data_IF_500179027706
#
_entry.id   IF_500179027706
#
_cell.length_a   1.000
_cell.length_b   1.000
_cell.length_c   1.000
_cell.angle_alpha   90.00
_cell.angle_beta   90.00
_cell.angle_gamma   90.00
#
_symmetry.space_group_name_H-M   'P 1'
#
loop_
_entity.id
_entity.type
_entity.pdbx_description
1 polymer ?
#
# COMPACT_ATOMS: atom_id res chain seq x y z
N UNK A 1 11.58 15.66 4.45
CA UNK A 1 12.71 14.66 4.32
C UNK A 1 11.74 13.96 4.39
N UNK A 2 12.45 12.95 3.62
CA UNK A 2 11.61 11.17 2.73
C UNK A 2 11.45 10.43 4.14
N UNK A 3 10.31 9.70 4.22
CA UNK A 3 9.44 9.22 4.89
C UNK A 3 10.00 7.81 4.87
N UNK A 4 10.42 7.26 3.23
CA UNK A 4 10.64 5.66 3.00
C UNK A 4 12.17 6.38 2.08
N UNK A 5 13.06 5.68 2.63
CA UNK A 5 14.12 5.67 1.80
C UNK A 5 14.69 4.06 1.02
N UNK A 6 14.58 3.41 -0.03
CA UNK A 6 14.65 2.11 -0.57
C UNK A 6 16.09 2.14 -1.68
N UNK A 7 17.64 1.88 -1.10
CA UNK A 7 18.41 2.28 -1.95
C UNK A 7 18.99 0.55 -2.04
N UNK A 8 18.97 0.68 -3.48
CA UNK A 8 19.63 -0.40 -4.78
C UNK A 8 19.27 -1.68 -4.02
N UNK A 9 17.85 -1.85 -3.87
CA UNK A 9 16.90 -2.59 -3.49
C UNK A 9 17.04 -3.87 -4.49
N UNK A 10 17.37 -4.98 -4.09
CA UNK A 10 17.46 -6.26 -4.47
C UNK A 10 16.97 -7.71 -4.04
N UNK A 11 16.10 -8.66 -4.73
CA UNK A 11 15.78 -9.84 -4.36
C UNK A 11 15.73 -10.61 -5.20
N UNK A 12 16.25 -11.95 -4.87
CA UNK A 12 16.34 -13.03 -5.69
C UNK A 12 15.94 -14.14 -4.37
N UNK A 13 15.10 -14.73 -5.58
CA UNK A 13 14.45 -16.14 -4.70
C UNK A 13 15.16 -16.94 -5.08
N UNK A 14 15.16 -18.21 -5.10
CA UNK A 14 16.09 -19.29 -4.99
C UNK A 14 14.68 -20.64 -4.43
N UNK A 15 14.67 -21.63 -5.71
CA UNK A 15 14.63 -22.63 -5.00
C UNK A 15 14.80 -23.73 -4.32
N UNK A 16 14.50 -24.68 -3.44
CA UNK A 16 14.38 -25.44 -2.25
C UNK A 16 15.99 -26.26 -3.09
N UNK A 17 15.76 -26.85 -4.40
CA UNK A 17 16.81 -27.39 -4.97
C UNK A 17 17.90 -26.57 -5.61
N UNK A 18 18.16 -25.28 -5.59
CA UNK A 18 18.65 -24.47 -5.70
C UNK A 18 18.94 -24.61 -7.43
N UNK A 19 18.45 -24.97 -8.24
CA UNK A 19 18.65 -25.17 -10.02
C UNK A 19 17.88 -23.60 -10.64
N UNK A 20 17.28 -22.97 -9.80
CA UNK A 20 16.17 -22.28 -10.58
C UNK A 20 16.52 -20.80 -9.61
N UNK A 21 17.01 -19.74 -10.06
CA UNK A 21 16.82 -18.54 -9.38
C UNK A 21 16.21 -17.45 -10.38
N UNK A 22 15.36 -16.84 -9.46
CA UNK A 22 14.32 -16.03 -10.11
C UNK A 22 14.79 -14.33 -9.17
N UNK A 23 15.36 -13.54 -9.99
CA UNK A 23 15.63 -12.31 -9.83
C UNK A 23 14.54 -11.36 -9.75
N UNK A 24 13.57 -10.92 -8.62
CA UNK A 24 12.24 -10.44 -8.80
C UNK A 24 12.64 -9.16 -8.31
N UNK A 25 13.63 -8.79 -7.71
CA UNK A 25 14.26 -6.84 -8.00
C UNK A 25 15.73 -6.58 -8.17
N UNK A 26 15.76 -6.21 -9.09
CA UNK A 26 17.40 -5.70 -9.89
C UNK A 26 17.56 -4.44 -9.55
N UNK A 27 18.01 -3.92 -8.24
CA UNK A 27 18.62 -2.71 -8.13
C UNK A 27 17.36 -1.48 -7.88
N UNK A 28 16.31 -1.48 -7.24
CA UNK A 28 15.50 -0.38 -7.12
C UNK A 28 15.63 0.21 -6.09
N UNK A 29 15.77 1.86 -6.44
CA UNK A 29 15.94 2.69 -5.67
C UNK A 29 15.27 3.89 -5.48
N UNK A 30 14.29 4.40 -4.77
CA UNK A 30 13.35 5.44 -5.02
C UNK A 30 13.19 6.10 -3.19
N UNK A 31 12.92 7.15 -3.25
CA UNK A 31 12.35 7.56 -1.74
C UNK A 31 10.94 7.95 -2.27
N UNK A 32 10.17 8.53 -0.87
CA UNK A 32 8.87 8.90 -0.58
C UNK A 32 9.01 9.83 0.31
N UNK A 33 8.58 10.52 -0.10
CA UNK A 33 7.88 12.14 0.82
C UNK A 33 7.48 12.31 1.98
N UNK A 34 7.44 12.93 3.36
CA UNK A 34 6.10 12.62 4.13
C UNK A 34 4.98 13.38 3.67
N UNK A 35 3.60 12.98 3.79
CA UNK A 35 2.43 13.23 3.34
C UNK A 35 2.47 13.15 1.81
N UNK A 36 3.36 11.82 0.65
CA UNK A 36 3.43 11.95 -0.39
C UNK A 36 2.25 10.89 -0.29
N UNK A 37 1.88 10.86 -1.83
CA UNK A 37 1.17 9.41 -2.32
C UNK A 37 1.31 9.32 -3.33
N UNK A 38 2.42 8.53 -3.47
CA UNK A 38 3.04 7.08 -4.87
C UNK A 38 2.27 6.22 -4.88
N UNK A 39 2.03 6.07 -6.38
CA UNK A 39 1.57 4.74 -7.11
C UNK A 39 2.79 3.88 -7.54
N UNK A 40 2.76 2.90 -7.08
CA UNK A 40 3.72 1.94 -8.34
C UNK A 40 2.64 1.04 -9.23
N UNK A 41 3.43 1.47 -10.24
CA UNK A 41 2.42 0.52 -11.61
C UNK A 41 3.44 -0.64 -12.28
N UNK A 42 3.21 -1.57 -13.00
CA UNK A 42 4.15 -2.28 -13.55
C UNK A 42 3.04 -3.44 -14.44
N UNK A 43 3.18 -4.52 -14.90
CA UNK A 43 2.80 -5.46 -15.60
C UNK A 43 2.63 -6.92 -14.51
N UNK A 44 2.48 -7.94 -14.50
CA UNK A 44 1.92 -8.92 -13.79
C UNK A 44 3.53 -9.65 -13.83
N UNK A 45 4.16 -9.98 -12.82
CA UNK A 45 5.39 -10.32 -12.43
C UNK A 45 6.64 -9.22 -12.39
N UNK A 46 6.06 -8.45 -12.42
CA UNK A 46 7.39 -7.04 -12.51
C UNK A 46 8.33 -6.77 -11.48
N UNK A 47 6.97 -7.30 -9.92
CA UNK A 47 8.27 -7.28 -8.60
C UNK A 47 7.31 -6.17 -8.02
N UNK A 48 6.13 -5.52 -7.92
CA UNK A 48 5.54 -4.79 -7.35
C UNK A 48 5.06 -5.79 -6.17
N UNK A 49 4.43 -6.86 -5.99
CA UNK A 49 4.18 -7.63 -4.33
C UNK A 49 5.40 -7.76 -3.53
N UNK A 50 6.59 -8.18 -4.01
CA UNK A 50 7.67 -8.63 -3.96
C UNK A 50 8.29 -6.84 -3.07
N UNK A 51 8.24 -6.40 -3.62
CA UNK A 51 8.88 -5.11 -3.39
C UNK A 51 7.66 -4.22 -2.01
N UNK A 52 6.55 -4.20 -1.65
CA UNK A 52 5.60 -4.56 -1.32
C UNK A 52 5.83 -5.11 0.23
N UNK A 53 6.24 -6.31 -0.39
CA UNK A 53 6.45 -7.52 0.99
C UNK A 53 7.72 -7.06 1.73
N UNK A 54 8.55 -6.50 1.42
CA UNK A 54 10.21 -5.76 1.73
C UNK A 54 9.66 -4.59 2.18
N UNK A 55 9.33 -3.46 1.78
CA UNK A 55 8.42 -2.22 2.52
C UNK A 55 7.43 -2.89 3.78
N UNK A 56 6.77 -3.87 3.77
CA UNK A 56 6.20 -4.46 4.80
C UNK A 56 7.04 -5.18 5.86
N UNK A 57 7.67 -5.46 5.62
CA UNK A 57 8.48 -5.85 6.62
C UNK A 57 8.45 -7.42 6.50
N UNK A 58 8.02 -8.39 5.87
CA UNK A 58 7.06 -9.68 5.68
C UNK A 58 8.12 -10.48 5.31
N UNK A 59 9.00 -9.92 4.17
CA UNK A 59 9.69 -9.97 3.74
C UNK A 59 11.52 -9.48 3.51
N UNK A 60 12.76 -9.82 3.56
CA UNK A 60 13.79 -9.54 3.91
C UNK A 60 14.76 -9.44 2.46
N UNK A 61 14.96 -8.56 2.19
CA UNK A 61 16.22 -8.06 0.75
C UNK A 61 17.16 -9.47 0.79
N UNK A 62 17.80 -9.50 -0.48
CA UNK A 62 18.78 -10.31 -0.36
C UNK A 62 20.12 -9.11 -0.44
N UNK A 63 20.00 -7.54 -0.98
CA UNK A 63 20.96 -6.86 -0.72
C UNK A 63 20.31 -5.46 -0.40
N UNK A 64 21.06 -4.73 -0.88
CA UNK A 64 20.23 -3.12 -0.37
C UNK A 64 19.93 -2.55 0.76
N UNK A 65 19.29 -1.37 1.13
CA UNK A 65 18.65 -1.24 2.15
C UNK A 65 17.06 -0.54 1.75
N UNK A 66 16.40 -0.72 2.80
CA UNK A 66 14.84 0.15 3.16
C UNK A 66 14.76 0.65 4.53
N UNK A 67 14.89 1.79 4.49
CA UNK A 67 13.97 2.55 5.65
C UNK A 67 13.23 3.24 5.96
N UNK A 68 12.77 3.34 6.88
CA UNK A 68 11.21 4.01 7.36
C UNK A 68 11.73 4.87 8.33
N UNK A 69 11.51 6.51 8.24
CA UNK A 69 12.08 7.01 8.80
C UNK A 69 13.45 6.80 8.99
N UNK A 70 14.03 6.82 10.76
CA UNK A 70 15.46 6.57 10.66
C UNK A 70 16.02 5.11 10.89
N UNK A 71 14.58 4.23 10.71
CA UNK A 71 15.28 2.90 11.08
C UNK A 71 15.30 2.13 9.87
N UNK A 72 16.50 1.18 9.32
CA UNK A 72 16.40 0.38 8.79
C UNK A 72 15.91 -0.29 9.22
N UNK A 73 14.66 -1.24 8.21
CA UNK A 73 13.63 -1.98 8.47
C UNK A 73 14.72 -3.90 8.60
N UNK A 74 15.43 -3.90 7.77
CA UNK A 74 16.24 -4.76 7.90
C UNK A 74 16.83 -5.60 8.63
N UNK A 75 17.48 -4.29 9.99
CA UNK A 75 18.12 -4.55 11.47
C UNK A 75 17.27 -4.79 12.34
N UNK A 76 15.47 -4.78 11.97
CA UNK A 76 14.82 -4.88 12.79
C UNK A 76 14.74 -6.31 13.37
N UNK A 77 14.90 -6.45 14.73
CA UNK A 77 15.34 -7.85 15.20
C UNK A 77 13.67 -8.93 15.27
N UNK A 78 13.78 -9.83 14.77
CA UNK A 78 12.54 -11.00 14.69
C UNK A 78 11.76 -10.43 15.49
N UNK A 79 11.87 -10.82 17.03
CA UNK A 79 10.93 -10.45 18.04
C UNK A 79 10.18 -9.20 17.96
N UNK A 80 10.82 -7.82 17.54
CA UNK A 80 9.72 -6.40 17.37
C UNK A 80 9.76 -6.56 15.84
N UNK A 81 9.63 -7.02 15.59
CA UNK A 81 9.05 -6.84 13.37
C UNK A 81 7.44 -6.57 13.46
N UNK A 82 7.07 -7.44 14.51
CA UNK A 82 5.73 -7.25 14.42
C UNK A 82 5.03 -6.17 14.98
N UNK A 83 5.93 -5.59 16.09
CA UNK A 83 5.66 -4.66 17.21
C UNK A 83 6.28 -2.99 15.99
N UNK A 84 7.11 -3.27 14.68
CA UNK A 84 7.49 -2.45 14.04
C UNK A 84 6.24 -2.28 13.69
N UNK A 85 5.71 -3.43 12.78
CA UNK A 85 4.90 -3.05 11.76
C UNK A 85 3.43 -2.55 11.86
N UNK A 86 3.05 -3.36 13.06
CA UNK A 86 1.89 -2.79 13.66
C UNK A 86 1.94 -0.92 14.27
N UNK A 87 2.84 -0.22 14.59
CA UNK A 87 3.19 0.49 15.11
C UNK A 87 3.48 1.94 14.26
N UNK A 88 3.73 1.37 12.97
CA UNK A 88 4.96 2.11 11.54
C UNK A 88 3.80 1.99 10.50
N UNK A 89 3.07 1.12 10.43
CA UNK A 89 2.89 0.63 8.91
C UNK A 89 0.94 0.08 8.80
N UNK A 90 0.41 0.97 7.97
CA UNK A 90 -1.24 0.55 7.95
C UNK A 90 -1.23 -0.07 6.56
N UNK A 91 -1.89 -1.56 6.50
CA UNK A 91 -1.99 -2.07 5.43
C UNK A 91 -3.59 -2.09 5.10
N UNK A 92 -3.58 -2.12 3.52
CA UNK A 92 -4.89 -2.37 2.81
C UNK A 92 -5.15 -3.22 1.79
N UNK A 93 -5.25 -4.44 1.67
CA UNK A 93 -5.42 -5.65 0.86
C UNK A 93 -6.53 -5.19 -0.07
N UNK A 94 -6.53 -5.90 -1.41
CA UNK A 94 -7.22 -6.44 -2.02
C UNK A 94 -8.64 -6.83 -1.54
N UNK A 95 -8.09 -8.07 -0.76
CA UNK A 95 -9.14 -9.15 -0.51
C UNK A 95 -9.64 -8.92 0.61
N UNK A 96 -9.48 -7.88 1.26
CA UNK A 96 -9.94 -6.68 2.69
C UNK A 96 -9.03 -7.27 4.06
N UNK A 97 -9.09 -8.60 3.92
CA UNK A 97 -8.30 -9.20 5.13
C UNK A 97 -9.24 -8.87 6.66
N UNK A 98 -10.36 -9.06 6.28
CA UNK A 98 -11.34 -8.90 7.50
C UNK A 98 -11.20 -10.27 8.23
N UNK A 99 -11.44 -10.36 9.88
CA UNK A 99 -11.72 -11.97 10.14
C UNK A 99 -13.03 -12.08 10.42
N UNK A 100 -13.58 -12.90 9.64
CA UNK A 100 -15.59 -12.88 10.34
C UNK A 100 -16.07 -13.62 11.43
N UNK A 101 -15.33 -13.65 12.31
CA UNK A 101 -15.52 -14.20 13.48
C UNK A 101 -15.24 -12.97 13.99
N UNK A 102 -15.14 -11.66 13.88
CA UNK A 102 -15.24 -10.39 14.55
C UNK A 102 -15.91 -9.67 13.73
N UNK A 103 -16.89 -8.77 14.50
CA UNK A 103 -17.52 -7.46 13.87
C UNK A 103 -16.42 -6.86 13.26
N UNK A 104 -17.07 -5.23 12.67
CA UNK A 104 -16.61 -4.74 11.94
C UNK A 104 -15.46 -3.63 13.10
N UNK A 105 -15.74 -3.50 14.23
CA UNK A 105 -15.36 -2.67 15.25
C UNK A 105 -14.39 -3.04 16.14
N UNK A 106 -14.38 -4.68 16.07
CA UNK A 106 -13.73 -5.43 16.49
C UNK A 106 -12.13 -5.79 15.55
N UNK A 107 -12.68 -5.73 14.00
CA UNK A 107 -11.64 -6.15 13.26
C UNK A 107 -10.65 -4.63 13.24
N UNK A 108 -11.38 -3.54 13.46
CA UNK A 108 -10.86 -1.98 13.15
C UNK A 108 -10.05 -2.36 14.28
N UNK A 109 -10.07 -2.67 15.86
CA UNK A 109 -9.65 -2.82 17.20
C UNK A 109 -8.47 -3.19 17.02
N UNK A 110 -8.31 -4.32 16.15
CA UNK A 110 -7.30 -5.66 16.03
C UNK A 110 -5.87 -5.04 16.43
N UNK A 111 -5.43 -3.82 15.78
CA UNK A 111 -4.16 -3.44 15.70
C UNK A 111 -3.53 -2.88 17.24
N UNK A 112 -5.00 -2.21 18.07
CA UNK A 112 -4.48 -1.02 19.58
C UNK A 112 -5.19 -2.45 20.38
N UNK A 113 -5.47 -3.86 20.15
CA UNK A 113 -5.55 -4.49 21.15
C UNK A 113 -4.24 -5.18 21.54
N UNK A 114 -3.73 -5.52 20.45
CA UNK A 114 -2.46 -5.83 19.92
C UNK A 114 -1.25 -5.47 20.76
N UNK A 115 -1.56 -3.63 21.00
CA UNK A 115 -0.93 -3.07 21.33
C UNK A 115 -1.32 -2.38 22.79
N UNK A 116 -1.74 -3.05 23.79
CA UNK A 116 -2.40 -2.97 24.61
C UNK A 116 -3.04 -2.09 25.30
N UNK A 117 -3.65 -0.70 24.23
CA UNK A 117 -4.46 0.05 24.35
C UNK A 117 -5.61 -0.01 24.92
N UNK A 118 -6.04 0.86 25.83
CA UNK A 118 -7.48 0.62 26.68
C UNK A 118 -8.72 0.70 25.69
N UNK A 119 -9.60 0.23 26.36
CA UNK A 119 -11.28 0.28 25.42
C UNK A 119 -11.52 1.89 25.09
N UNK A 120 -11.08 2.94 26.62
CA UNK A 120 -11.82 4.48 26.40
C UNK A 120 -10.63 4.65 25.38
N UNK A 121 -9.36 4.45 24.59
CA UNK A 121 -8.77 5.11 23.93
C UNK A 121 -8.92 4.36 22.55
N UNK A 122 -9.02 2.94 22.68
CA UNK A 122 -9.71 2.90 21.31
C UNK A 122 -10.51 3.33 20.87
N UNK A 123 -12.00 3.71 21.26
CA UNK A 123 -13.29 4.25 20.87
C UNK A 123 -12.99 5.82 20.85
N UNK A 124 -11.97 6.35 21.65
CA UNK A 124 -11.83 8.13 21.26
C UNK A 124 -11.39 8.19 19.91
N UNK A 125 -10.21 6.78 19.34
CA UNK A 125 -9.64 7.03 17.66
C UNK A 125 -10.45 6.69 16.84
N UNK A 126 -11.99 5.78 17.27
CA UNK A 126 -12.61 4.82 16.44
C UNK A 126 -13.40 6.29 15.81
N UNK A 127 -13.90 7.09 16.73
CA UNK A 127 -15.33 7.61 16.39
C UNK A 127 -15.12 8.84 15.10
N UNK A 128 -13.89 9.26 15.48
CA UNK A 128 -13.40 10.33 14.52
C UNK A 128 -13.53 9.56 12.67
N UNK A 129 -12.85 8.58 13.14
CA UNK A 129 -12.29 7.37 11.75
C UNK A 129 -13.55 6.96 11.19
N UNK A 130 -14.58 6.34 12.12
CA UNK A 130 -15.58 5.72 11.58
C UNK A 130 -16.39 6.90 11.03
N UNK A 131 -16.82 8.10 11.71
CA UNK A 131 -17.47 8.99 10.78
C UNK A 131 -17.09 9.30 9.83
N UNK A 132 -15.26 9.77 9.68
CA UNK A 132 -15.07 10.15 8.42
C UNK A 132 -15.13 9.09 7.04
N UNK A 133 -15.22 7.60 7.48
CA UNK A 133 -15.22 6.57 6.52
C UNK A 133 -16.54 6.43 6.27
N UNK A 134 -17.54 6.59 7.14
CA UNK A 134 -19.02 6.57 6.86
C UNK A 134 -19.48 5.04 6.89
N UNK A 135 -18.94 4.44 8.35
CA UNK A 135 -18.89 2.78 8.71
C UNK A 135 -19.72 3.17 9.96
N UNK A 136 -20.14 4.02 10.47
CA UNK A 136 -20.77 4.21 11.92
C UNK A 136 -21.89 2.88 12.30
N UNK A 137 -22.61 3.06 10.95
CA UNK A 137 -24.04 2.01 11.25
C UNK A 137 -23.56 1.05 10.57
N UNK A 138 -22.33 0.39 10.48
CA UNK A 138 -21.86 -1.18 10.34
C UNK A 138 -21.16 -1.67 11.30
N UNK A 139 -20.23 -0.87 12.16
CA UNK A 139 -19.57 -1.30 13.18
C UNK A 139 -19.74 -2.29 13.81
N UNK A 140 -21.29 -2.96 13.97
CA UNK A 140 -21.66 -4.30 14.81
C UNK A 140 -21.87 -5.41 14.27
N UNK A 141 -21.71 -4.86 13.10
CA UNK A 141 -21.87 -6.21 11.82
C UNK A 141 -21.12 -6.83 11.56
N UNK A 142 -20.63 -8.05 11.09
CA UNK A 142 -19.61 -9.01 10.38
C UNK A 142 -19.65 -8.58 9.29
N UNK A 143 -17.85 -9.19 8.68
CA UNK A 143 -17.87 -8.92 7.67
C UNK A 143 -18.64 -9.54 6.36
N UNK A 144 -19.44 -10.61 6.45
CA UNK A 144 -20.31 -11.29 5.69
C UNK A 144 -21.90 -10.53 5.69
N UNK A 145 -21.96 -9.27 6.73
CA UNK A 145 -23.52 -8.81 6.66
C UNK A 145 -23.05 -7.38 6.25
N UNK A 146 -22.00 -7.05 5.13
CA UNK A 146 -22.06 -5.84 4.64
C UNK A 146 -21.34 -6.17 3.05
N UNK A 147 -21.02 -4.91 2.82
CA UNK A 147 -20.93 -4.81 0.99
C UNK A 147 -19.68 -4.92 0.97
N UNK A 148 -19.24 -5.12 0.23
CA UNK A 148 -17.42 -5.04 -0.32
C UNK A 148 -16.83 -3.60 -0.41
N UNK A 149 -17.18 -2.04 -0.55
CA UNK A 149 -17.00 -1.40 -0.19
C UNK A 149 -16.70 -0.56 0.84
N UNK A 150 -18.02 -1.47 1.57
CA UNK A 150 -18.02 -1.32 3.34
C UNK A 150 -17.20 -2.20 4.32
N UNK A 151 -16.65 -3.10 3.98
CA UNK A 151 -15.01 -3.89 4.27
C UNK A 151 -13.97 -3.15 3.73
N UNK A 152 -14.10 -2.39 2.39
CA UNK A 152 -12.67 -1.96 1.77
C UNK A 152 -11.99 -1.04 2.88
N UNK A 153 -13.94 -0.05 3.33
CA UNK A 153 -13.40 0.81 4.14
C UNK A 153 -12.97 0.90 5.53
N UNK A 154 -13.79 -0.60 6.00
CA UNK A 154 -13.71 -1.00 7.81
C UNK A 154 -11.95 -1.33 7.27
N UNK A 155 -11.55 -1.75 6.26
CA UNK A 155 -9.68 -2.14 6.63
C UNK A 155 -8.89 -0.77 6.31
N UNK A 156 -9.37 0.24 5.56
CA UNK A 156 -8.73 1.30 5.74
C UNK A 156 -8.79 2.22 7.64
N UNK A 157 -10.31 1.36 7.73
CA UNK A 157 -10.62 2.10 9.42
C UNK A 157 -9.22 1.34 10.04
N UNK A 158 -9.22 0.27 9.60
CA UNK A 158 -8.03 -0.62 10.76
C UNK A 158 -7.11 -0.36 10.59
N UNK A 159 -6.20 0.28 9.24
CA UNK A 159 -5.25 0.38 8.27
C UNK A 159 -4.48 2.10 9.04
N UNK A 160 -5.80 3.31 9.83
CA UNK A 160 -5.64 3.97 9.76
C UNK A 160 -5.22 3.96 11.46
N UNK A 161 -5.96 3.76 12.36
CA UNK A 161 -6.06 3.51 13.37
C UNK A 161 -5.29 3.65 14.53
N UNK A 162 -3.88 2.83 14.47
CA UNK A 162 -2.97 3.18 14.97
C UNK A 162 -2.01 4.76 14.59
N UNK A 163 -2.88 5.48 13.46
CA UNK A 163 -1.91 6.56 12.72
C UNK A 163 -0.59 6.47 12.56
N UNK A 164 -0.67 5.21 11.37
CA UNK A 164 0.57 5.18 10.73
C UNK A 164 1.77 5.98 9.93
N UNK A 165 2.91 5.82 10.00
CA UNK A 165 3.74 6.58 9.41
C UNK A 165 3.41 6.14 7.61
N UNK A 166 3.17 5.27 6.90
CA UNK A 166 3.12 4.77 5.86
C UNK A 166 1.97 3.64 6.01
N UNK A 167 1.04 4.01 4.95
CA UNK A 167 -0.21 3.02 4.56
C UNK A 167 0.74 2.61 3.07
N UNK A 168 0.38 1.36 3.04
CA UNK A 168 0.86 0.34 2.23
C UNK A 168 -0.49 -0.47 1.54
N UNK A 169 -1.24 0.21 0.14
CA UNK A 169 -2.06 -0.34 -0.26
C UNK A 169 -1.64 -1.59 -1.69
N UNK A 170 -2.47 -2.80 -1.46
CA UNK A 170 -2.24 -3.41 -2.61
C UNK A 170 -3.15 -4.08 -3.22
N UNK A 171 -2.91 -3.08 -4.48
CA UNK A 171 -4.52 -3.43 -5.17
C UNK A 171 -5.98 -2.88 -4.80
N UNK A 172 -6.05 -1.90 -4.04
CA UNK A 172 -6.91 -1.60 -2.94
C UNK A 172 -8.50 -1.25 -3.58
N UNK A 173 -8.31 -1.51 -4.55
CA UNK A 173 -9.69 -1.04 -5.43
C UNK A 173 -9.89 -2.71 -6.41
N UNK A 174 -9.37 -3.77 -6.41
CA UNK A 174 -9.43 -4.82 -7.71
C UNK A 174 -10.52 -5.77 -7.13
N UNK A 175 -11.37 -5.70 -6.24
CA UNK A 175 -12.48 -6.44 -5.62
C UNK A 175 -13.66 -5.59 -5.50
N UNK A 176 -13.45 -4.30 -6.10
CA UNK A 176 -14.72 -3.77 -5.73
C UNK A 176 -15.23 -3.27 -7.02
N UNK A 177 -16.54 -3.00 -7.09
CA UNK A 177 -16.98 -2.40 -8.05
C UNK A 177 -16.74 -0.52 -8.48
N UNK A 178 -17.11 -0.17 -9.82
CA UNK A 178 -16.58 1.32 -10.61
C UNK A 178 -16.74 2.11 -8.87
N UNK A 179 -18.32 2.51 -8.95
CA UNK A 179 -18.54 3.28 -7.76
C UNK A 179 -17.59 3.21 -6.42
N UNK A 180 -17.90 1.95 -5.99
CA UNK A 180 -17.41 1.74 -4.49
C UNK A 180 -15.64 1.98 -4.48
N UNK A 181 -14.85 1.73 -5.80
CA UNK A 181 -13.67 1.88 -6.16
C UNK A 181 -13.81 3.87 -6.04
N UNK A 182 -14.23 4.42 -6.58
CA UNK A 182 -14.52 5.63 -7.22
C UNK A 182 -14.19 6.44 -5.61
N UNK A 183 -15.18 5.99 -4.73
CA UNK A 183 -15.68 6.33 -3.60
C UNK A 183 -14.28 5.89 -2.66
N UNK A 184 -13.61 4.84 -2.62
CA UNK A 184 -12.60 4.35 -2.18
C UNK A 184 -10.98 5.16 -2.45
N UNK A 185 -10.77 5.69 -3.64
CA UNK A 185 -10.03 6.85 -4.33
C UNK A 185 -10.26 7.63 -3.81
N UNK A 186 -11.33 8.32 -3.68
CA UNK A 186 -11.73 9.47 -3.49
C UNK A 186 -11.12 9.50 -1.44
N UNK A 187 -11.23 8.86 -1.21
CA UNK A 187 -10.77 8.70 0.31
C UNK A 187 -9.54 8.68 0.57
N UNK A 188 -8.91 7.97 -0.14
CA UNK A 188 -6.91 7.91 -0.12
C UNK A 188 -6.97 9.40 -0.39
N UNK A 189 -7.34 10.02 -1.48
CA UNK A 189 -6.92 11.33 -1.59
C UNK A 189 -7.16 12.15 -0.22
N UNK A 190 -8.56 12.09 0.07
CA UNK A 190 -8.72 13.07 1.70
C UNK A 190 -7.83 12.50 2.70
N UNK A 191 -7.66 11.16 2.72
CA UNK A 191 -6.53 10.74 3.87
C UNK A 191 -5.07 11.41 3.80
N UNK A 192 -4.48 11.31 2.32
CA UNK A 192 -3.36 12.76 1.74
C UNK A 192 -3.05 14.03 1.92
N UNK A 193 -4.40 14.38 1.77
CA UNK A 193 -4.56 15.88 1.95
C UNK A 193 -4.60 16.13 3.29
N UNK A 194 -4.56 15.53 3.94
CA UNK A 194 -4.55 15.36 5.74
C UNK A 194 -3.15 14.93 6.17
N UNK A 195 -2.32 14.64 5.03
CA UNK A 195 -1.22 14.33 6.19
C UNK A 195 -0.85 13.25 5.90
N UNK A 196 -1.54 11.94 5.66
CA UNK A 196 -1.42 10.89 5.57
C UNK A 196 -0.31 10.02 4.34
N UNK A 197 1.09 9.73 4.66
CA UNK A 197 2.03 8.95 3.49
C UNK A 197 0.97 7.98 3.14
N UNK A 198 1.12 7.75 1.40
CA UNK A 198 0.94 6.24 0.68
C UNK A 198 1.34 6.38 -0.07
N UNK A 199 1.48 4.57 -0.03
CA UNK A 199 2.24 3.55 -1.21
C UNK A 199 0.89 2.58 -1.33
N UNK A 200 0.88 3.15 -2.81
CA UNK A 200 -0.50 2.22 -3.29
C UNK A 200 0.22 1.33 -4.63
N UNK A 201 0.52 0.44 -4.97
CA UNK A 201 0.71 -0.99 -6.10
C UNK A 201 -0.45 -0.89 -6.24
N UNK A 202 -0.82 -0.70 -7.92
CA UNK A 202 -1.94 -0.90 -8.78
C UNK A 202 -1.82 -1.39 -9.85
N UNK A 203 -2.53 -2.14 -11.27
CA UNK A 203 -2.67 -2.00 -12.35
C UNK A 203 -3.32 -1.29 -12.87
N UNK A 204 -4.12 -0.32 -12.15
CA UNK A 204 -5.46 0.61 -12.25
C UNK A 204 -4.94 1.91 -12.96
N UNK A 205 -4.58 2.76 -14.11
CA UNK A 205 -4.41 3.67 -14.68
C UNK A 205 -5.45 4.83 -13.85
N UNK A 206 -6.65 4.23 -13.53
CA UNK A 206 -7.81 5.26 -12.72
C UNK A 206 -6.91 5.49 -10.97
N UNK A 207 -6.59 4.41 -10.19
CA UNK A 207 -6.22 4.34 -9.37
C UNK A 207 -4.80 5.17 -9.03
N UNK A 208 -3.85 5.00 -9.92
CA UNK A 208 -2.60 5.52 -10.03
C UNK A 208 -2.49 6.85 -10.57
N UNK A 209 -3.67 7.35 -10.76
CA UNK A 209 -4.18 8.75 -11.32
C UNK A 209 -4.32 9.73 -10.10
N UNK A 210 -4.87 9.20 -9.18
CA UNK A 210 -5.14 10.02 -7.67
C UNK A 210 -3.69 10.32 -7.12
N UNK A 211 -2.69 9.53 -7.50
CA UNK A 211 -1.75 9.84 -6.88
C UNK A 211 -0.32 11.26 -7.31
N UNK A 212 0.29 11.45 -6.25
CA UNK A 212 1.02 13.06 -6.74
C UNK A 212 2.52 12.37 -7.95
N UNK A 213 2.62 11.20 -7.73
CA UNK A 213 3.50 10.34 -8.24
C UNK A 213 3.59 8.95 -8.76
N UNK A 214 3.92 9.18 -9.78
CA UNK A 214 4.05 7.38 -10.13
C UNK A 214 5.47 6.75 -10.27
N UNK A 215 5.30 5.64 -9.95
CA UNK A 215 6.76 4.84 -10.38
C UNK A 215 6.24 3.48 -11.16
N UNK A 216 6.91 3.25 -12.41
CA UNK A 216 6.82 1.96 -12.88
C UNK A 216 7.98 1.50 -12.84
N UNK A 217 7.60 0.23 -12.88
CA UNK A 217 8.04 -1.17 -12.30
C UNK A 217 8.46 -2.14 -13.54
N UNK A 218 9.48 -2.36 -14.22
CA UNK A 218 9.56 -3.28 -15.54
C UNK A 218 10.50 -3.80 -15.00
N UNK A 219 10.41 -5.22 -14.93
CA UNK A 219 11.44 -6.56 -14.97
C UNK A 219 12.53 -6.33 -13.56
N UNK A 220 11.47 -5.70 -12.63
CA UNK A 220 12.28 -5.84 -11.46
C UNK A 220 13.44 -4.28 -11.11
N UNK A 221 13.28 -3.55 -12.01
CA UNK A 221 13.81 -2.18 -11.94
C UNK A 221 12.68 -1.21 -11.82
N UNK A 222 12.90 0.22 -11.17
CA UNK A 222 12.56 1.46 -11.27
C UNK A 222 12.71 1.77 -13.23
N UNK A 223 12.28 1.89 -14.02
CA UNK A 223 12.07 2.13 -15.22
C UNK A 223 11.67 3.47 -15.53
N UNK A 224 10.33 4.24 -15.55
CA UNK A 224 10.18 5.83 -15.22
C UNK A 224 9.24 5.74 -14.01
N UNK A 225 9.81 7.48 -13.91
CA UNK A 225 8.41 8.20 -13.28
C UNK A 225 7.50 8.82 -13.55
N UNK A 226 6.70 9.40 -13.14
CA UNK A 226 5.99 10.52 -13.44
C UNK A 226 5.47 11.52 -12.25
N UNK A 227 5.64 12.57 -12.05
CA UNK A 227 5.06 13.54 -11.12
C UNK A 227 4.06 14.34 -11.61
N UNK A 228 3.11 14.31 -10.94
CA UNK A 228 1.62 14.94 -11.41
C UNK A 228 1.81 16.49 -11.55
N UNK A 229 2.60 16.85 -10.56
CA UNK A 229 2.66 18.56 -10.60
C UNK A 229 1.60 19.40 -10.28
N UNK A 230 1.19 20.22 -11.74
CA UNK A 230 -0.09 21.30 -11.55
C UNK A 230 -1.11 20.36 -12.84
N UNK A 231 -0.89 19.22 -13.36
CA UNK A 231 -1.89 17.92 -14.17
C UNK A 231 -3.38 17.77 -13.17
N UNK A 232 -4.31 17.98 -13.80
CA UNK A 232 -5.45 17.35 -13.12
C UNK A 232 -5.56 16.12 -13.22
N UNK A 233 -6.21 15.24 -12.66
CA UNK A 233 -6.65 14.13 -12.67
C UNK A 233 -6.53 13.39 -13.68
N UNK A 234 -7.41 13.67 -14.71
CA UNK A 234 -7.34 13.21 -16.16
C UNK A 234 -6.40 13.21 -16.76
N UNK A 235 -5.73 14.15 -16.97
CA UNK A 235 -4.43 14.98 -17.23
C UNK A 235 -3.17 13.56 -16.74
N UNK A 236 -3.22 13.31 -16.17
CA UNK A 236 -2.28 12.44 -15.26
C UNK A 236 -2.57 10.95 -15.51
N UNK A 237 -4.19 10.69 -15.51
CA UNK A 237 -4.26 9.74 -16.47
C UNK A 237 -4.05 9.36 -17.87
N UNK A 238 -4.47 10.84 -18.64
CA UNK A 238 -3.59 10.00 -20.14
C UNK A 238 -1.87 9.72 -20.31
N UNK A 239 -1.39 10.75 -19.26
CA UNK A 239 0.02 10.22 -19.20
C UNK A 239 0.33 9.45 -19.05
N UNK A 240 -0.27 8.36 -17.99
CA UNK A 240 -0.09 7.20 -17.46
C UNK A 240 -0.19 6.00 -18.25
N UNK A 241 -1.86 6.53 -19.33
CA UNK A 241 -1.60 5.56 -20.58
C UNK A 241 -1.03 5.46 -21.68
N UNK A 242 -0.24 7.05 -21.84
CA UNK A 242 0.48 6.75 -23.29
C UNK A 242 1.71 6.37 -22.73
N UNK A 243 2.07 6.55 -21.63
CA UNK A 243 3.77 5.92 -20.52
C UNK A 243 3.16 4.39 -20.94
N UNK A 244 2.41 4.01 -20.19
CA UNK A 244 1.93 2.01 -20.44
C UNK A 244 2.21 1.93 -22.15
N UNK A 245 1.58 2.17 -22.66
CA UNK A 245 1.54 1.85 -24.20
C UNK A 245 3.18 2.05 -24.99
N UNK A 246 3.50 2.84 -24.10
CA UNK A 246 5.03 3.00 -24.96
C UNK A 246 5.92 1.52 -24.32
N UNK A 247 5.68 1.64 -22.85
CA UNK A 247 6.65 0.52 -22.20
C UNK A 247 6.28 -0.78 -23.20
N UNK A 248 4.94 -1.26 -23.55
CA UNK A 248 4.61 -2.24 -24.05
C UNK A 248 5.01 -2.50 -25.39
N UNK A 249 4.90 -1.42 -26.18
CA UNK A 249 4.91 -1.59 -27.60
C UNK A 249 7.00 -1.21 -27.34
N UNK A 250 7.61 -0.97 -26.94
CA UNK A 250 8.81 -1.03 -26.83
C UNK A 250 9.20 -2.49 -26.23
N UNK A 251 8.79 -3.21 -25.80
CA UNK A 251 8.93 -4.87 -25.25
C UNK A 251 8.91 -5.51 -26.58
N UNK A 252 8.28 -5.37 -27.80
CA UNK A 252 7.97 -5.69 -28.84
C UNK A 252 9.40 -5.86 -29.70
N UNK A 253 10.62 -5.13 -29.27
CA UNK A 253 11.50 -4.71 -30.41
C UNK A 253 12.84 -5.42 -29.90
N UNK A 254 12.57 -5.99 -29.07
CA UNK A 254 13.87 -6.85 -28.01
C UNK A 254 13.50 -8.49 -28.15
N UNK A 255 12.64 -8.69 -28.48
CA UNK A 255 12.28 -10.34 -28.52
C UNK A 255 12.74 -10.98 -29.62
#
# INVERSE_FOLDING_TARGET
MPILEVNNLRKIYTTRLGANRVEALKNVSFSVEEGEYVAVMGESGSGKTTLLNILAALDKPTSGEVKLGARNIAEVKEADITRFRRENLGFVFQDFNLLDTFNIRDNIFLPLVLSGKGFAEMQRRLVPIAKKLNITDILNKYPYEVSGGQMQRAAVARAVITNPQLILADEPTGALDSKAADNLLELFSALNNEGQTILMVTHSVKAASHAKRVLFIKDGAVFHQIYRANMSGEQLYQKISDTLTLLIAGGEENA
#
